data_IF_487267366531
#
_entry.id   IF_487267366531
#
_cell.length_a   1.000
_cell.length_b   1.000
_cell.length_c   1.000
_cell.angle_alpha   90.00
_cell.angle_beta   90.00
_cell.angle_gamma   90.00
#
_symmetry.space_group_name_H-M   'P 1'
#
loop_
_entity.id
_entity.type
_entity.pdbx_description
1 polymer ?
#
# COMPACT_ATOMS: atom_id res chain seq x y z
N UNK A 1 -46.50 -15.57 55.09
CA UNK A 1 -45.91 -14.78 54.47
C UNK A 1 -46.45 -14.73 52.89
N UNK A 2 -46.01 -15.60 52.38
CA UNK A 2 -46.73 -15.56 50.84
C UNK A 2 -48.04 -15.25 50.07
N UNK A 3 -49.07 -15.82 51.38
CA UNK A 3 -50.47 -15.64 51.25
C UNK A 3 -51.02 -14.07 51.05
N UNK A 4 -50.09 -13.08 51.52
CA UNK A 4 -50.83 -12.04 51.62
C UNK A 4 -50.23 -10.70 50.56
N UNK A 5 -49.03 -11.08 49.87
CA UNK A 5 -48.76 -10.47 48.58
C UNK A 5 -49.43 -10.75 47.30
N UNK A 6 -50.01 -12.25 47.41
CA UNK A 6 -51.01 -12.89 46.16
C UNK A 6 -52.19 -12.34 46.00
N UNK A 7 -52.40 -12.38 47.64
CA UNK A 7 -54.39 -11.99 47.51
C UNK A 7 -54.81 -10.84 46.62
N UNK A 8 -53.60 -9.65 45.91
CA UNK A 8 -54.07 -8.74 45.35
C UNK A 8 -53.59 -8.83 44.22
N UNK A 9 -54.88 -8.90 42.94
CA UNK A 9 -54.25 -9.17 41.71
C UNK A 9 -53.56 -7.56 40.78
N UNK A 10 -53.49 -6.61 41.68
CA UNK A 10 -52.93 -5.31 41.03
C UNK A 10 -51.32 -6.02 41.11
N UNK A 11 -51.01 -6.54 42.55
CA UNK A 11 -49.84 -6.73 43.35
C UNK A 11 -48.64 -7.82 42.29
N UNK A 12 -49.90 -8.47 41.85
CA UNK A 12 -49.21 -9.72 40.74
C UNK A 12 -48.99 -9.19 39.42
N UNK A 13 -49.68 -8.90 38.75
CA UNK A 13 -49.58 -8.08 37.97
C UNK A 13 -48.43 -6.93 37.73
N UNK A 14 -47.95 -6.44 38.58
CA UNK A 14 -47.02 -5.48 38.92
C UNK A 14 -45.71 -6.54 38.73
N UNK A 15 -45.67 -7.54 39.83
CA UNK A 15 -44.97 -8.71 39.95
C UNK A 15 -44.23 -9.05 38.79
N UNK A 16 -45.15 -9.70 37.85
CA UNK A 16 -45.37 -10.33 36.30
C UNK A 16 -44.31 -9.13 35.37
N UNK A 17 -44.86 -7.79 35.56
CA UNK A 17 -44.65 -6.73 34.47
C UNK A 17 -42.86 -6.33 34.96
N UNK A 18 -42.16 -6.01 36.02
CA UNK A 18 -41.11 -6.28 37.02
C UNK A 18 -40.24 -7.47 36.06
N UNK A 19 -40.70 -8.74 36.13
CA UNK A 19 -39.46 -9.89 36.05
C UNK A 19 -39.61 -9.60 34.24
N UNK A 20 -40.51 -9.64 33.68
CA UNK A 20 -40.61 -8.95 31.76
C UNK A 20 -39.46 -7.91 31.84
N UNK A 21 -39.70 -6.62 32.56
CA UNK A 21 -38.84 -5.66 32.34
C UNK A 21 -37.46 -6.15 32.77
N UNK A 22 -37.12 -6.62 33.87
CA UNK A 22 -36.13 -7.28 34.50
C UNK A 22 -34.83 -8.31 33.16
N UNK A 23 -35.80 -9.03 32.39
CA UNK A 23 -35.54 -9.63 31.62
C UNK A 23 -35.18 -9.30 30.65
N UNK A 24 -35.62 -8.41 29.89
CA UNK A 24 -35.36 -7.30 28.85
C UNK A 24 -34.45 -6.56 28.84
N UNK A 25 -34.23 -5.93 30.36
CA UNK A 25 -32.66 -4.96 30.74
C UNK A 25 -31.41 -6.13 30.90
N UNK A 26 -32.17 -7.29 31.39
CA UNK A 26 -30.35 -8.16 31.42
C UNK A 26 -30.26 -8.46 29.73
N UNK A 27 -30.97 -9.15 29.14
CA UNK A 27 -30.94 -9.03 27.81
C UNK A 27 -29.89 -8.37 26.53
N UNK A 28 -30.50 -7.17 27.22
CA UNK A 28 -30.10 -5.87 26.04
C UNK A 28 -28.44 -5.40 27.11
N UNK A 29 -28.25 -5.44 27.89
CA UNK A 29 -27.17 -5.66 28.80
C UNK A 29 -26.01 -6.27 28.35
N UNK A 30 -26.41 -7.77 28.31
CA UNK A 30 -25.71 -8.81 27.82
C UNK A 30 -25.34 -8.54 26.52
N UNK A 31 -26.01 -8.26 25.77
CA UNK A 31 -25.81 -7.41 24.10
C UNK A 31 -25.11 -6.57 23.85
N UNK A 32 -25.25 -5.27 25.27
CA UNK A 32 -24.71 -4.43 24.48
C UNK A 32 -22.58 -4.02 25.26
N UNK A 33 -23.02 -5.28 25.72
CA UNK A 33 -21.26 -6.05 26.43
C UNK A 33 -20.68 -6.15 25.58
N UNK A 34 -21.69 -7.47 24.32
CA UNK A 34 -20.89 -8.65 23.60
C UNK A 34 -20.26 -7.47 22.27
N UNK A 35 -21.48 -6.46 21.92
CA UNK A 35 -21.41 -5.29 20.95
C UNK A 35 -20.05 -4.53 21.31
N UNK A 36 -19.72 -3.96 22.73
CA UNK A 36 -18.98 -3.58 22.91
C UNK A 36 -17.31 -4.23 23.08
N UNK A 37 -17.35 -5.53 23.41
CA UNK A 37 -15.91 -6.18 23.55
C UNK A 37 -15.99 -6.42 22.01
N UNK A 38 -16.45 -7.06 20.72
CA UNK A 38 -16.41 -6.92 19.57
C UNK A 38 -15.76 -5.72 18.72
N UNK A 39 -16.88 -4.60 19.20
CA UNK A 39 -15.83 -3.08 18.36
C UNK A 39 -14.97 -2.82 19.28
N UNK A 40 -14.46 -3.17 20.48
CA UNK A 40 -13.03 -3.40 21.02
C UNK A 40 -12.24 -3.84 20.25
N UNK A 41 -12.37 -5.15 19.63
CA UNK A 41 -11.54 -5.82 18.85
C UNK A 41 -11.66 -5.81 17.57
N UNK A 42 -12.33 -5.68 17.29
CA UNK A 42 -12.18 -4.98 15.89
C UNK A 42 -11.38 -3.84 15.46
N UNK A 43 -11.78 -2.72 16.76
CA UNK A 43 -10.80 -1.38 16.77
C UNK A 43 -9.29 -1.64 16.65
N UNK A 44 -9.03 -2.70 17.89
CA UNK A 44 -7.35 -2.88 18.40
C UNK A 44 -7.11 -3.91 16.88
N UNK A 45 -8.02 -4.90 16.21
CA UNK A 45 -7.23 -5.24 14.54
C UNK A 45 -7.33 -4.13 13.70
N UNK A 46 -8.13 -3.17 13.81
CA UNK A 46 -7.98 -2.10 12.82
C UNK A 46 -6.52 -1.43 12.66
N UNK A 47 -5.96 -1.09 14.10
CA UNK A 47 -5.15 -0.37 14.56
C UNK A 47 -4.13 -1.00 14.53
N UNK A 48 -3.64 -2.18 14.53
CA UNK A 48 -2.93 -2.58 13.84
C UNK A 48 -2.41 -2.88 12.54
N UNK A 49 -3.37 -3.18 11.67
CA UNK A 49 -3.59 -3.39 10.65
C UNK A 49 -3.01 -2.09 10.02
N UNK A 50 -3.30 -0.90 10.67
CA UNK A 50 -3.07 0.82 10.02
C UNK A 50 -1.25 0.48 10.48
N UNK A 51 -1.19 0.37 11.63
CA UNK A 51 0.82 0.29 12.00
C UNK A 51 1.41 -0.47 11.40
N UNK A 52 1.49 -1.89 11.04
CA UNK A 52 1.50 -2.44 10.04
C UNK A 52 1.26 -1.93 8.37
N UNK A 53 0.62 -0.99 7.54
CA UNK A 53 0.50 -1.12 6.80
C UNK A 53 1.36 0.55 6.27
N UNK A 54 1.64 1.43 7.75
CA UNK A 54 2.57 2.58 7.93
C UNK A 54 3.66 1.89 8.01
N UNK A 55 4.36 0.66 8.15
CA UNK A 55 5.45 0.34 8.49
C UNK A 55 5.86 0.14 6.76
N UNK A 56 4.86 -0.59 6.18
CA UNK A 56 5.09 -1.33 4.63
C UNK A 56 5.10 -0.09 3.92
N UNK A 57 4.33 0.97 4.21
CA UNK A 57 4.90 2.06 3.26
C UNK A 57 6.20 3.18 3.61
N UNK A 58 6.75 2.66 4.41
CA UNK A 58 8.02 3.62 4.69
C UNK A 58 9.28 2.50 4.28
N UNK A 59 8.87 0.80 3.86
CA UNK A 59 9.71 -0.13 3.28
C UNK A 59 9.74 0.37 1.94
N UNK A 60 9.01 0.34 1.67
CA UNK A 60 8.03 0.72 0.03
C UNK A 60 8.98 1.95 -0.33
N UNK A 61 8.39 3.14 0.24
CA UNK A 61 9.44 4.25 0.35
C UNK A 61 10.46 4.24 0.14
N UNK A 62 11.69 3.72 0.65
CA UNK A 62 13.08 3.18 0.58
C UNK A 62 13.29 2.93 -0.26
N UNK A 63 12.05 1.75 -0.42
CA UNK A 63 13.03 0.40 -1.75
C UNK A 63 12.45 1.84 -3.24
N UNK A 64 11.49 2.20 -3.28
CA UNK A 64 11.41 3.38 -4.37
C UNK A 64 12.29 4.41 -4.76
N UNK A 65 12.85 5.00 -3.59
CA UNK A 65 13.79 6.09 -3.29
C UNK A 65 15.17 5.45 -4.42
N UNK A 66 15.34 4.38 -3.56
CA UNK A 66 16.62 3.08 -4.05
C UNK A 66 16.68 3.10 -5.59
N UNK A 67 15.65 2.87 -5.83
CA UNK A 67 15.13 2.14 -7.20
C UNK A 67 15.45 3.19 -7.88
N UNK A 68 15.14 4.53 -7.95
CA UNK A 68 14.64 5.88 -8.71
C UNK A 68 16.60 6.49 -8.22
N UNK A 69 17.12 6.49 -7.33
CA UNK A 69 18.69 6.40 -7.28
C UNK A 69 19.87 5.46 -8.35
N UNK A 70 19.21 4.23 -8.21
CA UNK A 70 19.84 3.43 -9.46
C UNK A 70 19.46 4.09 -10.64
N UNK A 71 18.54 4.16 -10.93
CA UNK A 71 17.74 4.12 -12.12
C UNK A 71 18.83 5.39 -12.98
N UNK A 72 18.50 6.81 -12.00
CA UNK A 72 19.39 7.88 -12.54
C UNK A 72 20.82 7.59 -12.52
N UNK A 73 21.27 6.62 -11.75
CA UNK A 73 22.82 6.60 -11.93
C UNK A 73 22.98 5.98 -13.60
N UNK A 74 22.69 5.04 -13.70
CA UNK A 74 22.16 4.08 -14.87
C UNK A 74 22.20 5.03 -16.72
N UNK A 75 21.21 6.41 -16.16
CA UNK A 75 21.05 7.38 -17.10
C UNK A 75 22.04 7.93 -17.27
N UNK A 76 22.19 8.91 -16.27
CA UNK A 76 23.77 9.43 -16.06
C UNK A 76 24.92 8.53 -16.83
N UNK A 77 25.02 7.37 -16.64
CA UNK A 77 26.26 5.98 -17.06
C UNK A 77 25.72 6.37 -18.79
N UNK A 78 24.84 6.22 -19.20
CA UNK A 78 24.09 6.04 -20.57
C UNK A 78 24.59 7.41 -21.18
N UNK A 79 24.28 8.30 -20.36
CA UNK A 79 24.53 9.91 -21.16
C UNK A 79 25.65 10.13 -21.55
N UNK A 80 26.82 9.66 -20.06
CA UNK A 80 28.47 9.63 -20.63
C UNK A 80 28.47 8.99 -21.49
N UNK A 81 28.30 7.39 -22.13
CA UNK A 81 28.72 7.18 -22.98
C UNK A 81 28.37 7.53 -24.34
N UNK A 82 27.19 7.94 -24.73
CA UNK A 82 26.38 9.08 -25.56
C UNK A 82 27.16 9.69 -26.05
N UNK A 83 27.81 10.95 -25.03
CA UNK A 83 28.51 11.60 -24.87
C UNK A 83 30.13 11.40 -25.79
N UNK A 84 30.61 10.04 -25.19
CA UNK A 84 31.95 9.56 -25.89
C UNK A 84 31.79 9.12 -26.72
N UNK A 85 30.61 8.71 -27.57
CA UNK A 85 30.38 8.13 -28.72
C UNK A 85 30.36 9.13 -29.66
N UNK A 86 29.46 10.12 -29.71
CA UNK A 86 29.28 11.08 -30.16
C UNK A 86 30.87 11.74 -30.62
N UNK A 87 31.75 12.16 -29.49
CA UNK A 87 33.14 13.14 -29.52
C UNK A 87 33.73 12.02 -30.85
N UNK A 88 33.86 10.66 -30.05
CA UNK A 88 34.88 9.60 -31.19
C UNK A 88 34.03 9.82 -32.68
N UNK A 89 33.10 9.84 -33.09
CA UNK A 89 32.38 10.18 -34.46
C UNK A 89 32.25 11.72 -34.79
N UNK A 90 32.52 12.48 -34.22
CA UNK A 90 32.96 13.99 -34.64
C UNK A 90 34.29 13.51 -35.10
N UNK A 91 35.35 13.35 -34.12
CA UNK A 91 36.56 13.19 -34.27
C UNK A 91 37.00 12.63 -35.45
N UNK A 92 36.46 11.41 -35.75
CA UNK A 92 36.03 10.87 -36.90
C UNK A 92 36.07 11.15 -38.14
N UNK A 93 34.79 12.07 -38.40
CA UNK A 93 34.48 12.82 -39.17
C UNK A 93 35.54 13.88 -39.53
N UNK A 94 36.15 14.98 -38.90
CA UNK A 94 37.28 15.85 -39.33
C UNK A 94 38.78 15.10 -39.32
N UNK A 95 39.17 13.62 -38.90
CA UNK A 95 40.71 13.40 -38.96
C UNK A 95 40.61 12.35 -40.53
N UNK A 96 39.44 12.55 -41.67
CA UNK A 96 39.39 11.49 -42.93
C UNK A 96 39.05 10.12 -42.64
N UNK A 97 37.52 10.07 -43.27
CA UNK A 97 37.13 9.01 -43.08
C UNK A 97 37.98 7.63 -44.15
N UNK A 98 38.19 6.40 -42.88
CA UNK A 98 38.78 5.37 -43.39
C UNK A 98 37.82 3.60 -43.29
N UNK A 99 37.89 2.86 -43.90
CA UNK A 99 37.05 1.71 -43.57
C UNK A 99 36.72 1.08 -42.19
N UNK A 100 37.77 1.47 -41.11
CA UNK A 100 37.48 1.07 -39.67
C UNK A 100 36.59 2.30 -39.19
N UNK A 101 36.68 3.32 -39.61
CA UNK A 101 35.87 4.37 -38.96
C UNK A 101 34.53 4.12 -39.78
N UNK A 102 33.70 4.30 -41.13
CA UNK A 102 32.67 3.99 -41.18
C UNK A 102 32.15 2.70 -40.59
N UNK A 103 33.00 1.52 -40.28
CA UNK A 103 32.43 0.27 -39.64
C UNK A 103 31.92 0.76 -37.94
N UNK A 104 32.70 2.00 -37.83
CA UNK A 104 32.33 2.22 -36.06
C UNK A 104 30.93 3.24 -36.51
N UNK A 105 30.76 3.63 -37.28
CA UNK A 105 29.96 4.66 -37.28
C UNK A 105 28.11 3.79 -37.66
N UNK A 106 28.87 3.12 -38.64
CA UNK A 106 27.70 2.06 -38.92
C UNK A 106 27.34 0.94 -37.78
N UNK A 107 27.99 0.99 -36.93
CA UNK A 107 27.62 -0.32 -35.70
C UNK A 107 26.86 0.90 -34.60
N UNK A 108 27.83 2.11 -34.60
CA UNK A 108 27.02 3.25 -33.71
C UNK A 108 25.47 3.30 -34.22
N UNK A 109 25.12 3.77 -35.05
CA UNK A 109 24.13 3.82 -35.90
C UNK A 109 23.25 2.87 -35.63
N UNK A 110 23.30 1.66 -36.07
CA UNK A 110 22.72 0.40 -36.05
C UNK A 110 21.89 0.04 -33.98
N UNK A 111 23.61 -0.01 -33.57
CA UNK A 111 22.91 0.25 -31.91
C UNK A 111 21.79 0.93 -31.22
N UNK A 112 22.01 2.15 -31.82
CA UNK A 112 21.22 3.08 -31.54
C UNK A 112 19.56 3.43 -31.91
N UNK A 113 19.97 3.42 -33.23
CA UNK A 113 18.63 3.42 -34.23
C UNK A 113 17.84 2.05 -33.88
N UNK A 114 18.25 0.84 -33.71
CA UNK A 114 17.58 0.05 -33.27
C UNK A 114 16.62 -0.35 -32.38
N UNK A 115 17.11 0.87 -31.45
CA UNK A 115 17.01 0.68 -29.62
C UNK A 115 15.77 1.67 -29.95
N UNK A 116 15.73 2.66 -31.10
CA UNK A 116 14.56 3.63 -30.65
C UNK A 116 13.27 3.33 -31.78
N UNK A 117 13.58 2.01 -32.74
CA UNK A 117 11.94 1.41 -33.38
C UNK A 117 11.73 0.36 -32.50
N UNK A 118 12.07 -0.21 -31.70
CA UNK A 118 10.95 -1.59 -30.52
C UNK A 118 10.39 -0.54 -29.62
N UNK A 119 10.37 0.38 -29.14
CA UNK A 119 9.03 1.13 -28.73
C UNK A 119 7.56 1.15 -29.31
N UNK A 120 7.27 0.41 -29.37
CA UNK A 120 5.66 -0.23 -29.94
C UNK A 120 5.02 -0.75 -28.19
#
# INVERSE_FOLDING_TARGET
MFSYILGDKKLYIALVLMTILAGYFYLRLDSTKAKLEKSQSDLALALKINENNQEKLKELNQIHKTELKALNEANNQKNQVQERVQYVKEYIYKSNENNITKLFNDVVDRLWDANSTSSN
#
